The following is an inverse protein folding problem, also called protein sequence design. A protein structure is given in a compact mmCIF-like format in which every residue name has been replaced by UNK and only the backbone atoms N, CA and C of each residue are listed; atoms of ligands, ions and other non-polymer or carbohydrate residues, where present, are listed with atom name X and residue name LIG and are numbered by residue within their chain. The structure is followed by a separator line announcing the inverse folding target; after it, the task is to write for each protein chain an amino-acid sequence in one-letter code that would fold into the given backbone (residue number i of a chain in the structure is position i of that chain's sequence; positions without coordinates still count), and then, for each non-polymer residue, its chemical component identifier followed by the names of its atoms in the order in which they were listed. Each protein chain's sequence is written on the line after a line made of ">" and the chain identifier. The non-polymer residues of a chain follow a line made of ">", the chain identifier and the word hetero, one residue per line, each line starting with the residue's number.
data_IF_261085875565
#
_entry.id   IF_261085875565
#
_cell.length_a   1.000
_cell.length_b   1.000
_cell.length_c   1.000
_cell.angle_alpha   90.00
_cell.angle_beta   90.00
_cell.angle_gamma   90.00
#
_symmetry.space_group_name_H-M   'P 1'
#
loop_
_entity.id
_entity.type
_entity.pdbx_description
1 polymer ?
#
# COMPACT_ATOMS: atom_id res chain seq x y z
N UNK A 1 1.17 -30.58 1.34
CA UNK A 1 1.58 -29.77 0.69
C UNK A 1 1.68 -28.74 -0.57
N UNK A 2 0.86 -27.99 -1.02
CA UNK A 2 0.72 -27.87 -2.33
C UNK A 2 1.86 -26.99 -2.53
N UNK A 3 2.83 -27.63 -3.00
CA UNK A 3 4.11 -26.12 -4.03
C UNK A 3 2.82 -25.41 -4.89
N UNK A 4 3.33 -24.25 -4.46
CA UNK A 4 2.25 -22.93 -5.42
C UNK A 4 3.38 -22.85 -6.46
N UNK A 5 3.00 -23.25 -7.51
CA UNK A 5 4.10 -23.31 -8.81
C UNK A 5 4.30 -21.57 -8.99
N UNK A 6 5.16 -21.29 -8.62
CA UNK A 6 5.50 -19.74 -10.09
C UNK A 6 4.99 -19.97 -11.01
N UNK A 7 3.80 -19.09 -11.44
CA UNK A 7 3.60 -19.28 -12.89
C UNK A 7 4.38 -17.46 -13.31
N UNK A 8 5.18 -17.18 -13.84
CA UNK A 8 6.06 -16.24 -13.68
C UNK A 8 4.89 -15.39 -14.97
N UNK A 9 4.18 -14.32 -14.73
CA UNK A 9 2.74 -14.00 -15.79
C UNK A 9 3.66 -12.61 -16.95
N UNK A 10 4.66 -12.96 -17.09
CA UNK A 10 5.86 -12.17 -18.18
C UNK A 10 6.12 -13.32 -19.41
N UNK A 11 5.93 -14.76 -18.71
CA UNK A 11 6.27 -15.23 -20.23
C UNK A 11 5.13 -15.51 -21.17
N UNK A 12 5.75 -15.05 -22.40
CA UNK A 12 4.78 -14.96 -23.42
C UNK A 12 3.80 -15.87 -23.87
N UNK A 13 3.44 -17.16 -23.57
CA UNK A 13 2.23 -17.93 -23.27
C UNK A 13 1.68 -17.54 -22.63
N UNK A 14 1.79 -17.02 -21.24
CA UNK A 14 0.47 -16.81 -20.40
C UNK A 14 0.11 -15.63 -20.23
N UNK A 15 0.96 -14.27 -21.06
CA UNK A 15 0.54 -12.93 -21.29
C UNK A 15 -0.29 -12.93 -22.47
N UNK A 16 -0.36 -13.84 -23.89
CA UNK A 16 -1.18 -14.29 -24.97
C UNK A 16 -2.40 -14.89 -24.14
N UNK A 17 -2.15 -15.92 -23.53
CA UNK A 17 -3.63 -16.32 -22.91
C UNK A 17 -4.53 -15.12 -22.18
N UNK A 18 -4.13 -14.59 -20.84
CA UNK A 18 -4.59 -13.35 -19.87
C UNK A 18 -5.13 -12.30 -21.33
N UNK A 19 -4.25 -11.67 -22.06
CA UNK A 19 -5.08 -10.92 -23.37
C UNK A 19 -6.27 -11.83 -24.04
N UNK A 20 -6.34 -12.86 -24.45
CA UNK A 20 -7.27 -13.74 -25.24
C UNK A 20 -8.41 -13.75 -24.27
N UNK A 21 -8.22 -13.75 -22.73
CA UNK A 21 -9.07 -13.82 -22.03
C UNK A 21 -9.77 -12.52 -21.37
N UNK A 22 -9.22 -11.72 -21.09
CA UNK A 22 -9.07 -10.69 -20.70
C UNK A 22 -9.30 -9.11 -21.47
N UNK A 23 -8.81 -9.22 -22.74
CA UNK A 23 -8.27 -7.95 -23.60
C UNK A 23 -7.31 -7.39 -23.42
N UNK A 24 -6.92 -6.31 -24.26
CA UNK A 24 -5.94 -5.27 -24.26
C UNK A 24 -6.61 -4.30 -23.98
N UNK A 25 -6.46 -2.69 -23.38
CA UNK A 25 -4.93 -3.13 -22.46
C UNK A 25 -5.46 -4.19 -21.38
N UNK A 26 -4.06 -4.53 -20.75
CA UNK A 26 -4.16 -5.33 -19.48
C UNK A 26 -3.07 -4.91 -18.43
N UNK A 27 -3.70 -4.78 -17.16
CA UNK A 27 -2.63 -4.44 -16.01
C UNK A 27 -2.99 -5.72 -14.94
N UNK A 28 -1.66 -6.42 -14.82
CA UNK A 28 -1.41 -7.51 -13.99
C UNK A 28 -1.06 -7.15 -12.77
N UNK A 29 -1.45 -7.38 -11.64
CA UNK A 29 -0.90 -7.23 -10.05
C UNK A 29 -0.71 -8.38 -9.45
N UNK A 30 0.59 -9.00 -9.19
CA UNK A 30 0.99 -10.05 -8.67
C UNK A 30 1.30 -9.89 -7.45
N UNK A 31 0.30 -9.99 -6.14
CA UNK A 31 0.51 -9.35 -4.86
C UNK A 31 1.79 -10.59 -4.27
N UNK A 32 2.36 -11.62 -5.13
CA UNK A 32 3.14 -12.79 -4.51
C UNK A 32 4.98 -11.73 -4.63
N UNK A 33 4.89 -10.83 -5.90
CA UNK A 33 6.04 -10.42 -6.14
C UNK A 33 6.17 -8.97 -4.67
N UNK A 34 4.51 -8.54 -4.77
CA UNK A 34 4.71 -7.50 -3.75
C UNK A 34 5.10 -7.95 -2.31
N UNK A 35 4.74 -9.38 -1.53
CA UNK A 35 5.21 -10.06 -0.63
C UNK A 35 6.25 -10.48 -0.62
N UNK A 36 7.00 -10.55 -1.88
CA UNK A 36 8.51 -11.14 -1.78
C UNK A 36 9.08 -9.99 -1.53
N UNK A 37 8.76 -9.20 -2.13
CA UNK A 37 9.76 -7.40 -1.83
C UNK A 37 9.49 -6.94 -0.39
N UNK A 38 8.25 -6.84 0.05
CA UNK A 38 8.03 -6.80 1.68
C UNK A 38 9.08 -7.47 2.52
N UNK A 39 9.06 -9.23 2.03
CA UNK A 39 9.84 -9.76 2.85
C UNK A 39 11.52 -9.54 2.94
N UNK A 40 11.83 -9.26 1.60
CA UNK A 40 13.24 -8.90 1.03
C UNK A 40 13.74 -7.68 1.85
N UNK A 41 12.99 -6.40 1.69
CA UNK A 41 13.52 -4.78 2.62
C UNK A 41 13.16 -5.28 4.31
N UNK A 42 12.20 -6.01 4.91
CA UNK A 42 12.18 -6.69 6.25
C UNK A 42 13.33 -7.19 7.06
N UNK A 43 14.23 -7.99 6.14
CA UNK A 43 15.06 -8.96 6.05
C UNK A 43 16.25 -8.30 6.08
N UNK A 44 16.37 -7.08 5.21
CA UNK A 44 17.48 -6.20 4.70
C UNK A 44 17.79 -5.17 5.49
N UNK A 45 16.32 -4.60 6.32
CA UNK A 45 16.13 -3.27 7.52
C UNK A 45 15.34 -3.71 8.72
N UNK A 46 15.90 -5.05 9.43
CA UNK A 46 15.40 -5.62 10.72
C UNK A 46 14.92 -4.62 11.83
N UNK A 47 15.29 -3.16 11.41
CA UNK A 47 15.28 -2.63 13.01
C UNK A 47 14.39 -1.52 12.32
N UNK A 48 13.60 -1.24 10.85
CA UNK A 48 12.87 0.12 10.36
C UNK A 48 11.70 -0.29 10.47
N UNK A 49 10.64 0.19 10.88
CA UNK A 49 9.17 0.19 10.36
C UNK A 49 9.03 0.84 8.89
N UNK A 50 8.37 -0.42 8.36
CA UNK A 50 8.84 -0.09 6.88
C UNK A 50 6.88 0.22 6.35
N UNK A 51 6.58 1.54 6.31
CA UNK A 51 5.60 2.24 5.48
C UNK A 51 5.31 2.04 4.11
N UNK A 52 4.23 1.56 3.71
CA UNK A 52 3.85 1.52 2.32
C UNK A 52 3.06 3.13 2.17
N UNK A 53 3.74 3.58 0.68
CA UNK A 53 2.90 4.89 0.69
C UNK A 53 1.81 3.94 -0.39
N UNK A 54 0.56 4.55 0.02
CA UNK A 54 -0.21 4.22 -0.69
C UNK A 54 -0.98 4.96 -2.12
N UNK A 55 -0.46 6.06 -2.33
CA UNK A 55 -0.11 7.13 -3.53
C UNK A 55 0.02 6.66 -5.00
N UNK A 56 0.91 5.61 -4.98
CA UNK A 56 1.26 5.24 -6.14
C UNK A 56 0.16 3.95 -6.64
N UNK A 57 -0.32 3.22 -5.61
CA UNK A 57 -1.03 1.95 -5.98
C UNK A 57 -1.85 1.83 -4.85
N UNK A 58 -3.09 2.55 -4.80
CA UNK A 58 -4.03 2.27 -3.40
C UNK A 58 -4.89 1.11 -3.45
N UNK A 59 -4.25 -0.08 -3.95
CA UNK A 59 -5.51 -0.92 -4.40
C UNK A 59 -5.59 -2.05 -3.14
N UNK A 60 -6.95 -2.33 -3.11
CA UNK A 60 -6.93 -3.25 -1.53
C UNK A 60 -6.31 -4.65 -1.38
N UNK A 61 -5.88 -5.26 -2.39
CA UNK A 61 -5.08 -6.44 -2.35
C UNK A 61 -3.51 -6.15 -2.35
N UNK A 62 -3.01 -5.30 -2.90
CA UNK A 62 -2.12 -4.76 -2.20
C UNK A 62 -1.44 -4.32 -1.16
N UNK A 63 -2.46 -3.81 -0.17
CA UNK A 63 -2.76 -3.30 0.91
C UNK A 63 -2.88 -4.57 2.30
N UNK A 64 -3.71 -5.31 1.16
CA UNK A 64 -4.11 -6.15 2.38
C UNK A 64 -2.72 -7.63 2.49
N UNK A 65 -1.60 -7.38 1.13
CA UNK A 65 -0.40 -8.25 1.13
C UNK A 65 0.32 -7.55 2.13
N UNK A 66 0.40 -6.27 2.02
CA UNK A 66 1.49 -5.74 2.71
C UNK A 66 0.95 -5.98 4.17
N UNK A 67 -0.25 -5.43 4.79
CA UNK A 67 -0.47 -5.52 6.47
C UNK A 67 -0.19 -6.77 6.78
N UNK A 68 -0.41 -8.14 5.70
CA UNK A 68 -0.24 -9.62 6.14
C UNK A 68 1.26 -10.23 6.43
N UNK A 69 2.18 -9.47 5.46
CA UNK A 69 3.69 -9.30 5.45
C UNK A 69 3.71 -8.25 7.01
N UNK A 70 3.37 -7.59 7.77
CA UNK A 70 3.33 -6.87 9.04
C UNK A 70 4.14 -5.56 8.56
N UNK A 71 4.27 -5.04 7.16
CA UNK A 71 4.02 -3.82 6.78
C UNK A 71 3.02 -3.10 7.07
N UNK A 72 3.18 -1.47 7.44
CA UNK A 72 2.76 -1.02 7.93
C UNK A 72 1.86 0.34 6.45
N UNK A 73 0.83 1.40 6.88
CA UNK A 73 0.68 2.29 5.68
C UNK A 73 1.04 3.91 6.37
N UNK A 74 1.64 4.06 4.66
CA UNK A 74 1.65 5.59 4.62
C UNK A 74 0.20 6.28 3.92
N UNK A 75 -0.05 7.41 4.20
CA UNK A 75 -1.37 7.71 3.80
C UNK A 75 -1.10 9.31 3.38
N UNK A 76 -1.50 9.94 2.10
CA UNK A 76 -1.14 11.33 1.94
C UNK A 76 -2.91 11.60 1.54
N UNK A 77 -3.95 11.27 1.45
CA UNK A 77 -5.14 12.07 1.08
C UNK A 77 -6.39 11.47 1.92
N UNK A 78 -7.44 12.09 1.78
CA UNK A 78 -8.87 11.69 2.11
C UNK A 78 -9.92 9.94 1.20
N UNK A 79 -9.07 10.00 0.14
CA UNK A 79 -9.45 8.99 -0.61
C UNK A 79 -8.75 7.36 -0.03
N UNK A 80 -7.18 7.70 0.44
CA UNK A 80 -6.69 6.80 0.65
C UNK A 80 -7.25 6.35 2.13
N UNK A 81 -7.43 7.26 3.27
CA UNK A 81 -8.37 7.37 4.60
C UNK A 81 -9.18 6.49 4.36
N UNK A 82 -10.64 6.96 3.43
CA UNK A 82 -11.41 5.76 3.11
C UNK A 82 -10.86 4.80 2.83
N UNK A 83 -10.55 4.39 1.62
CA UNK A 83 -10.18 3.10 1.31
C UNK A 83 -9.59 2.27 2.71
N UNK A 84 -8.61 2.58 3.52
CA UNK A 84 -8.02 1.82 4.59
C UNK A 84 -9.23 1.64 6.00
N UNK A 85 -10.10 2.71 5.72
CA UNK A 85 -11.36 2.88 6.90
C UNK A 85 -11.92 1.49 6.22
N UNK A 86 -12.77 1.27 4.97
CA UNK A 86 -12.95 -0.09 4.35
C UNK A 86 -12.74 -0.73 4.49
N UNK A 87 -11.14 -1.57 4.60
CA UNK A 87 -10.93 -2.61 4.56
C UNK A 87 -10.35 -2.56 6.23
N UNK A 88 -11.11 -1.59 7.15
CA UNK A 88 -10.92 -2.05 8.66
C UNK A 88 -9.48 -1.98 8.95
N UNK A 89 -9.00 -1.47 8.65
CA UNK A 89 -7.37 -1.23 9.24
C UNK A 89 -7.01 -0.43 10.33
N UNK A 90 -6.72 -1.41 11.01
CA UNK A 90 -6.04 -0.44 12.57
C UNK A 90 -5.22 0.93 12.19
N UNK A 91 -5.58 2.33 12.61
CA UNK A 91 -5.25 3.65 12.15
C UNK A 91 -3.83 3.69 12.76
N UNK A 92 -4.20 3.02 14.00
CA UNK A 92 -2.37 2.72 14.52
C UNK A 92 -1.16 1.78 13.82
N UNK A 93 -1.83 1.57 12.38
CA UNK A 93 -0.74 1.33 11.68
C UNK A 93 -0.36 2.20 10.28
N UNK A 94 -1.13 3.33 10.84
CA UNK A 94 -0.89 4.17 9.36
C UNK A 94 -0.25 5.72 9.97
N UNK A 95 0.70 6.48 8.87
CA UNK A 95 1.00 7.51 9.08
C UNK A 95 0.58 8.26 8.02
N UNK A 96 0.59 9.60 8.23
CA UNK A 96 0.51 10.73 6.91
C UNK A 96 1.85 11.45 7.18
N UNK A 97 2.79 10.92 5.77
CA UNK A 97 3.93 12.18 5.54
C UNK A 97 3.44 13.38 4.43
N UNK A 98 2.60 12.95 3.76
CA UNK A 98 2.59 14.21 2.86
C UNK A 98 2.76 15.26 2.98
N UNK A 99 3.92 16.14 2.59
CA UNK A 99 4.15 17.35 2.74
C UNK A 99 3.23 19.00 2.37
N UNK A 100 2.27 18.42 1.26
CA UNK A 100 1.61 19.61 0.83
C UNK A 100 0.00 18.88 1.88
N UNK A 101 -0.53 19.26 2.95
CA UNK A 101 -1.81 18.74 3.48
C UNK A 101 -2.88 19.92 3.27
N UNK A 102 -3.72 19.14 2.46
CA UNK A 102 -5.13 20.07 2.50
C UNK A 102 -5.75 20.09 4.43
N UNK A 103 -6.16 21.30 4.94
CA UNK A 103 -7.47 21.36 6.39
C UNK A 103 -7.93 19.87 6.01
N UNK A 104 -8.29 19.05 5.25
CA UNK A 104 -9.88 18.26 5.41
C UNK A 104 -8.95 17.07 5.18
N UNK A 105 -7.69 16.65 4.63
CA UNK A 105 -7.19 15.62 4.51
C UNK A 105 -6.38 15.27 6.18
N UNK A 106 -6.40 16.36 6.75
CA UNK A 106 -5.84 16.57 7.90
C UNK A 106 -6.89 16.10 8.96
N UNK A 107 -7.81 16.39 8.66
CA UNK A 107 -9.06 16.32 9.53
C UNK A 107 -9.62 15.56 9.31
N UNK A 108 -9.91 14.63 8.53
CA UNK A 108 -10.30 13.08 8.36
C UNK A 108 -9.28 12.19 8.65
N UNK A 109 -7.56 12.14 8.42
CA UNK A 109 -6.81 11.87 9.15
C UNK A 109 -6.91 11.18 10.77
N UNK A 110 -7.22 12.56 11.30
CA UNK A 110 -7.40 12.54 12.53
C UNK A 110 -8.56 11.66 13.34
N UNK A 111 -9.72 12.17 12.05
CA UNK A 111 -11.22 11.53 12.89
C UNK A 111 -10.93 9.64 12.29
N UNK A 112 -10.27 9.60 11.57
CA UNK A 112 -9.80 7.98 11.42
C UNK A 112 -8.97 7.13 12.62
N UNK A 113 -8.07 8.28 13.18
CA UNK A 113 -7.24 7.88 14.23
C UNK A 113 -5.83 7.84 14.13
N UNK A 114 -5.23 8.53 12.76
CA UNK A 114 -3.97 8.41 12.58
C UNK A 114 -3.64 9.80 13.38
N UNK A 115 -2.11 9.00 14.36
CA UNK A 115 -1.75 10.32 15.28
C UNK A 115 -0.56 10.62 14.77
N UNK A 116 0.30 10.06 13.65
CA UNK A 116 1.87 10.66 13.29
C UNK A 116 1.79 11.03 12.18
N UNK A 117 1.90 12.30 12.04
CA UNK A 117 1.92 13.65 10.97
C UNK A 117 3.59 13.93 10.70
N UNK A 118 4.09 14.12 9.45
CA UNK A 118 5.11 14.51 9.44
C UNK A 118 4.67 16.40 8.38
N UNK A 119 5.54 17.36 9.36
CA UNK A 119 5.59 18.57 8.77
C UNK A 119 6.78 18.99 8.20
N UNK A 120 7.42 19.90 7.11
CA UNK A 120 8.31 20.18 6.76
C UNK A 120 8.51 21.54 7.08
N UNK A 121 7.55 22.35 7.57
CA UNK A 121 7.89 23.83 7.69
C UNK A 121 7.27 23.92 9.34
N UNK A 122 7.47 25.00 10.06
CA UNK A 122 6.86 25.60 11.44
C UNK A 122 4.89 26.00 11.19
N UNK A 123 4.96 26.53 10.49
CA UNK A 123 3.61 26.62 9.79
C UNK A 123 2.58 25.95 9.59
N UNK A 124 2.78 24.51 9.63
CA UNK A 124 2.61 23.37 9.50
C UNK A 124 1.62 22.96 10.94
N UNK A 125 2.35 23.49 12.04
CA UNK A 125 2.48 22.98 13.17
C UNK A 125 1.32 24.25 13.68
N UNK A 126 0.93 25.16 13.18
CA UNK A 126 0.13 26.18 13.89
C UNK A 126 -1.14 26.04 13.58
#
# INVERSE_FOLDING_TARGET
>A
MRRTRFIDPFQPAEVRRLVREFGSPLLILDCERVRVQVRKLRKALPRVALHYALKPMPHPAVVATVLAEGGLLDLATTGEVRLVQRLGVDPARCIHTHPIKRPEDIANALQFGVRLFVADNPDEVR
#
